data_IF_206723578960
#
_entry.id   IF_206723578960
#
_cell.length_a   1.000
_cell.length_b   1.000
_cell.length_c   1.000
_cell.angle_alpha   90.00
_cell.angle_beta   90.00
_cell.angle_gamma   90.00
#
_symmetry.space_group_name_H-M   'P 1'
#
loop_
_entity.id
_entity.type
_entity.pdbx_description
1 polymer ?
2 non-polymer ?
3 non-polymer ?
4 non-polymer ?
5 non-polymer ?
6 water ?
#
# COMPACT_ATOMS: atom_id res chain seq x y z
N UNK A 4 -5.07 -0.09 -26.12
CA UNK A 4 -4.23 -1.26 -26.53
C UNK A 4 -2.85 -1.25 -25.82
N UNK A 5 -2.01 -2.25 -26.11
CA UNK A 5 -1.00 -2.71 -25.15
C UNK A 5 0.30 -1.88 -25.15
N UNK A 6 0.72 -1.37 -26.31
CA UNK A 6 1.85 -0.46 -26.34
C UNK A 6 1.51 0.79 -25.56
N UNK A 7 0.29 1.30 -25.76
CA UNK A 7 -0.15 2.48 -25.02
C UNK A 7 -0.22 2.20 -23.51
N UNK A 8 -0.78 1.05 -23.13
CA UNK A 8 -0.78 0.63 -21.73
C UNK A 8 0.65 0.58 -21.15
N UNK A 9 1.59 0.02 -21.93
CA UNK A 9 2.98 -0.05 -21.51
C UNK A 9 3.61 1.35 -21.36
N UNK A 10 3.23 2.27 -22.24
CA UNK A 10 3.74 3.67 -22.17
C UNK A 10 3.19 4.39 -20.93
N UNK A 11 1.94 4.10 -20.61
CA UNK A 11 1.33 4.63 -19.39
C UNK A 11 2.08 4.12 -18.15
N UNK A 12 2.27 2.81 -18.08
CA UNK A 12 2.96 2.24 -16.94
C UNK A 12 4.39 2.77 -16.86
N UNK A 13 5.03 3.00 -18.01
CA UNK A 13 6.41 3.48 -18.04
C UNK A 13 6.52 4.87 -17.40
N UNK A 14 5.59 5.76 -17.68
CA UNK A 14 5.63 7.11 -17.06
C UNK A 14 5.47 7.00 -15.54
N UNK A 15 4.53 6.18 -15.10
CA UNK A 15 4.32 5.98 -13.68
C UNK A 15 5.60 5.46 -13.02
N UNK A 16 6.23 4.50 -13.66
CA UNK A 16 7.44 3.86 -13.11
C UNK A 16 8.69 4.76 -13.20
N UNK A 17 8.66 5.74 -14.12
CA UNK A 17 9.71 6.75 -14.16
C UNK A 17 9.62 7.73 -13.02
N UNK A 18 8.39 8.14 -12.68
CA UNK A 18 8.18 9.23 -11.70
C UNK A 18 7.98 8.72 -10.28
N UNK A 19 7.50 7.49 -10.14
CA UNK A 19 7.39 6.80 -8.81
C UNK A 19 8.29 5.57 -8.90
N UNK A 20 9.57 5.78 -8.61
CA UNK A 20 10.61 4.84 -9.02
C UNK A 20 10.83 3.76 -7.98
N UNK A 21 11.36 2.63 -8.43
CA UNK A 21 11.67 1.54 -7.55
C UNK A 21 12.72 1.92 -6.53
N UNK A 22 13.72 2.70 -6.93
CA UNK A 22 14.75 3.10 -6.02
C UNK A 22 14.23 3.94 -4.85
N UNK A 23 13.23 4.79 -5.13
CA UNK A 23 12.60 5.69 -4.12
C UNK A 23 11.46 5.00 -3.40
N UNK A 24 11.22 3.74 -3.71
CA UNK A 24 10.34 2.93 -2.93
C UNK A 24 8.93 2.73 -3.42
N UNK A 25 8.75 2.72 -4.75
CA UNK A 25 7.42 2.39 -5.33
C UNK A 25 7.51 1.25 -6.31
N UNK A 26 6.42 0.49 -6.43
CA UNK A 26 6.23 -0.51 -7.48
C UNK A 26 4.86 -0.31 -8.07
N UNK A 27 4.70 -0.68 -9.35
CA UNK A 27 3.38 -0.70 -9.96
C UNK A 27 3.10 -2.04 -10.60
N UNK A 28 1.80 -2.41 -10.59
CA UNK A 28 1.35 -3.68 -11.11
C UNK A 28 0.04 -3.47 -11.90
N UNK A 29 0.00 -3.96 -13.12
CA UNK A 29 -1.15 -3.77 -13.99
C UNK A 29 -2.20 -4.84 -13.73
N UNK A 30 -3.47 -4.47 -13.82
CA UNK A 30 -4.55 -5.43 -13.79
C UNK A 30 -5.78 -4.92 -14.49
N UNK A 31 -6.73 -5.83 -14.74
CA UNK A 31 -7.96 -5.48 -15.41
C UNK A 31 -9.04 -5.25 -14.33
N UNK A 32 -9.89 -4.26 -14.52
CA UNK A 32 -10.95 -4.02 -13.57
C UNK A 32 -11.85 -5.28 -13.43
N UNK A 33 -12.07 -6.00 -14.53
CA UNK A 33 -12.90 -7.22 -14.47
C UNK A 33 -12.36 -8.26 -13.49
N UNK A 34 -11.04 -8.33 -13.36
CA UNK A 34 -10.43 -9.28 -12.42
C UNK A 34 -10.75 -8.90 -11.00
N UNK A 35 -10.73 -7.61 -10.71
CA UNK A 35 -11.12 -7.13 -9.40
C UNK A 35 -12.61 -7.39 -9.13
N UNK A 36 -13.46 -7.05 -10.07
CA UNK A 36 -14.90 -7.22 -9.89
C UNK A 36 -15.29 -8.68 -9.72
N UNK A 37 -14.61 -9.57 -10.44
CA UNK A 37 -14.84 -11.02 -10.29
C UNK A 37 -14.52 -11.46 -8.84
N UNK A 38 -13.44 -10.91 -8.27
CA UNK A 38 -13.00 -11.30 -6.97
C UNK A 38 -13.93 -10.74 -5.85
N UNK A 39 -14.28 -9.45 -5.91
CA UNK A 39 -15.15 -8.88 -4.86
C UNK A 39 -16.58 -9.31 -5.02
N UNK A 40 -16.95 -9.70 -6.23
CA UNK A 40 -18.34 -10.02 -6.55
C UNK A 40 -18.95 -8.94 -7.40
N UNK A 41 -19.54 -9.34 -8.53
CA UNK A 41 -20.03 -8.38 -9.51
C UNK A 41 -21.19 -7.53 -8.93
N UNK A 42 -21.92 -8.08 -7.97
CA UNK A 42 -23.01 -7.35 -7.35
C UNK A 42 -22.69 -6.86 -5.96
N UNK A 43 -21.43 -6.92 -5.58
CA UNK A 43 -21.07 -6.41 -4.27
C UNK A 43 -21.03 -4.87 -4.27
N UNK A 44 -21.10 -4.26 -3.09
CA UNK A 44 -20.97 -2.79 -3.01
C UNK A 44 -19.63 -2.26 -3.54
N UNK A 45 -18.64 -3.15 -3.59
CA UNK A 45 -17.29 -2.81 -3.97
C UNK A 45 -17.06 -2.88 -5.49
N UNK A 46 -17.99 -3.47 -6.24
CA UNK A 46 -17.82 -3.57 -7.69
C UNK A 46 -17.60 -2.17 -8.30
N UNK A 47 -16.64 -2.05 -9.20
CA UNK A 47 -16.29 -0.77 -9.77
C UNK A 47 -16.97 -0.60 -11.13
N UNK A 48 -17.41 0.64 -11.44
CA UNK A 48 -18.27 0.89 -12.61
C UNK A 48 -17.48 1.13 -13.91
N UNK A 49 -16.70 0.13 -14.31
CA UNK A 49 -15.94 0.17 -15.54
C UNK A 49 -16.06 -1.15 -16.25
N UNK A 50 -15.91 -1.14 -17.56
CA UNK A 50 -15.87 -2.39 -18.34
C UNK A 50 -14.74 -3.32 -17.87
N UNK A 51 -14.96 -4.61 -18.07
CA UNK A 51 -14.03 -5.66 -17.59
C UNK A 51 -12.59 -5.43 -18.04
N UNK A 52 -12.40 -5.02 -19.28
CA UNK A 52 -11.06 -4.94 -19.83
C UNK A 52 -10.33 -3.61 -19.49
N UNK A 53 -10.97 -2.73 -18.71
CA UNK A 53 -10.39 -1.44 -18.37
C UNK A 53 -9.05 -1.64 -17.63
N UNK A 54 -8.03 -0.93 -18.08
CA UNK A 54 -6.71 -0.96 -17.45
C UNK A 54 -6.69 -0.25 -16.10
N UNK A 55 -6.06 -0.90 -15.12
CA UNK A 55 -5.73 -0.28 -13.85
C UNK A 55 -4.28 -0.55 -13.49
N UNK A 56 -3.70 0.34 -12.68
CA UNK A 56 -2.36 0.17 -12.10
C UNK A 56 -2.45 0.30 -10.59
N UNK A 57 -1.96 -0.73 -9.92
CA UNK A 57 -1.80 -0.72 -8.48
C UNK A 57 -0.40 -0.22 -8.14
N UNK A 58 -0.33 0.79 -7.27
CA UNK A 58 0.93 1.37 -6.81
C UNK A 58 1.10 0.99 -5.35
N UNK A 59 2.22 0.36 -5.03
CA UNK A 59 2.55 0.05 -3.64
C UNK A 59 3.86 0.65 -3.26
N UNK A 60 4.05 0.85 -1.96
CA UNK A 60 5.31 1.34 -1.43
C UNK A 60 6.10 0.23 -0.78
N UNK A 61 7.41 0.33 -0.89
CA UNK A 61 8.33 -0.64 -0.31
C UNK A 61 9.11 0.11 0.80
N UNK A 62 10.07 -0.57 1.48
CA UNK A 62 10.69 0.09 2.63
C UNK A 62 11.31 1.46 2.33
N UNK A 63 11.89 1.62 1.15
CA UNK A 63 12.56 2.88 0.81
C UNK A 63 11.62 4.09 0.58
N UNK A 64 10.31 3.87 0.45
CA UNK A 64 9.41 5.02 0.35
C UNK A 64 9.58 5.90 1.57
N UNK A 65 9.49 5.31 2.75
CA UNK A 65 9.68 6.05 3.99
C UNK A 65 11.18 6.36 4.22
N UNK A 66 12.02 5.33 4.11
CA UNK A 66 13.41 5.46 4.54
C UNK A 66 14.26 6.38 3.65
N UNK A 67 13.89 6.51 2.38
CA UNK A 67 14.63 7.30 1.44
C UNK A 67 13.82 8.49 0.94
N UNK A 68 12.70 8.23 0.26
CA UNK A 68 11.97 9.32 -0.43
C UNK A 68 11.31 10.30 0.56
N UNK A 69 10.61 9.77 1.54
CA UNK A 69 9.95 10.57 2.53
C UNK A 69 10.97 11.32 3.40
N UNK A 70 12.06 10.67 3.73
CA UNK A 70 13.12 11.34 4.47
C UNK A 70 13.62 12.59 3.73
N UNK A 71 13.87 12.45 2.42
CA UNK A 71 14.30 13.60 1.62
C UNK A 71 13.25 14.74 1.67
N UNK A 72 11.98 14.36 1.59
CA UNK A 72 10.90 15.30 1.60
C UNK A 72 10.83 16.04 2.95
N UNK A 73 10.98 15.30 4.06
CA UNK A 73 10.94 15.92 5.39
C UNK A 73 12.12 16.88 5.59
N UNK A 74 13.29 16.49 5.10
CA UNK A 74 14.46 17.38 5.16
C UNK A 74 14.18 18.69 4.44
N UNK A 75 13.61 18.58 3.24
CA UNK A 75 13.32 19.78 2.46
C UNK A 75 12.25 20.64 3.14
N UNK A 76 11.18 20.00 3.62
CA UNK A 76 10.13 20.77 4.27
C UNK A 76 10.65 21.48 5.51
N UNK A 77 11.55 20.86 6.22
CA UNK A 77 12.13 21.48 7.41
C UNK A 77 12.91 22.72 7.01
N UNK A 78 13.67 22.62 5.94
CA UNK A 78 14.39 23.81 5.40
C UNK A 78 13.39 24.90 5.01
N UNK A 79 12.30 24.51 4.33
CA UNK A 79 11.31 25.46 3.83
C UNK A 79 10.59 26.21 4.97
N UNK A 80 10.16 25.45 5.98
CA UNK A 80 9.41 26.03 7.11
C UNK A 80 10.33 26.71 8.14
N UNK A 81 11.61 26.32 8.14
CA UNK A 81 12.64 27.00 8.96
C UNK A 81 13.11 26.23 10.18
N UNK A 82 12.28 25.30 10.66
CA UNK A 82 12.61 24.48 11.81
C UNK A 82 11.73 23.27 11.84
N UNK A 83 12.20 22.24 12.55
CA UNK A 83 11.43 21.05 12.74
C UNK A 83 10.10 21.35 13.48
N UNK A 84 10.16 22.16 14.52
CA UNK A 84 8.95 22.44 15.29
C UNK A 84 7.88 23.12 14.41
N UNK A 85 8.31 23.96 13.48
CA UNK A 85 7.37 24.59 12.56
C UNK A 85 6.74 23.60 11.58
N UNK A 86 7.54 22.69 11.04
CA UNK A 86 7.00 21.68 10.15
C UNK A 86 5.96 20.87 10.88
N UNK A 87 6.28 20.45 12.10
CA UNK A 87 5.35 19.63 12.91
C UNK A 87 4.03 20.34 13.13
N UNK A 88 4.08 21.64 13.40
CA UNK A 88 2.86 22.44 13.63
C UNK A 88 2.06 22.53 12.34
N UNK A 89 2.74 22.76 11.22
CA UNK A 89 2.05 23.10 9.96
C UNK A 89 1.64 21.89 9.12
N UNK A 90 2.28 20.76 9.35
CA UNK A 90 2.02 19.54 8.56
C UNK A 90 1.57 18.41 9.49
N UNK A 91 0.26 18.33 9.70
CA UNK A 91 -0.30 17.33 10.60
C UNK A 91 -0.27 15.94 9.96
N UNK A 92 -0.29 15.90 8.63
CA UNK A 92 -0.46 14.66 7.89
C UNK A 92 0.74 14.48 6.93
N UNK A 93 1.92 14.15 7.49
CA UNK A 93 3.10 14.18 6.62
C UNK A 93 3.15 13.09 5.56
N UNK A 94 2.72 11.87 5.90
CA UNK A 94 2.82 10.79 4.93
C UNK A 94 1.90 11.10 3.73
N UNK A 95 0.68 11.50 4.02
CA UNK A 95 -0.29 11.80 2.93
C UNK A 95 0.08 13.05 2.16
N UNK A 96 0.66 14.00 2.84
CA UNK A 96 1.13 15.21 2.17
C UNK A 96 2.28 14.88 1.18
N UNK A 97 3.23 14.08 1.64
CA UNK A 97 4.32 13.58 0.82
C UNK A 97 3.78 12.81 -0.39
N UNK A 98 2.86 11.87 -0.15
CA UNK A 98 2.34 11.05 -1.24
C UNK A 98 1.58 11.91 -2.23
N UNK A 99 0.81 12.89 -1.74
CA UNK A 99 0.04 13.79 -2.63
C UNK A 99 1.02 14.54 -3.53
N UNK A 100 2.12 15.02 -2.95
CA UNK A 100 3.12 15.75 -3.71
C UNK A 100 3.73 14.87 -4.80
N UNK A 101 4.08 13.63 -4.45
CA UNK A 101 4.73 12.76 -5.42
C UNK A 101 3.72 12.34 -6.52
N UNK A 102 2.47 12.11 -6.14
CA UNK A 102 1.46 11.73 -7.10
C UNK A 102 1.13 12.89 -8.06
N UNK A 103 1.18 14.12 -7.56
CA UNK A 103 0.95 15.28 -8.41
C UNK A 103 2.06 15.43 -9.44
N UNK A 104 3.30 15.24 -9.01
CA UNK A 104 4.44 15.29 -9.94
C UNK A 104 4.32 14.22 -11.04
N UNK A 105 3.96 13.01 -10.64
CA UNK A 105 3.71 11.95 -11.56
C UNK A 105 2.57 12.30 -12.53
N UNK A 106 1.47 12.81 -11.97
CA UNK A 106 0.26 13.07 -12.74
C UNK A 106 0.49 14.10 -13.82
N UNK A 107 1.34 15.08 -13.52
CA UNK A 107 1.65 16.12 -14.48
C UNK A 107 2.31 15.56 -15.75
N UNK A 108 3.10 14.52 -15.57
CA UNK A 108 3.68 13.83 -16.73
C UNK A 108 2.68 12.84 -17.34
N UNK A 109 1.95 12.11 -16.49
CA UNK A 109 1.04 11.08 -16.95
C UNK A 109 -0.06 11.66 -17.85
N UNK A 110 -0.56 12.86 -17.49
CA UNK A 110 -1.64 13.51 -18.28
C UNK A 110 -1.24 13.72 -19.75
N UNK A 111 0.06 13.86 -20.01
CA UNK A 111 0.52 14.06 -21.37
C UNK A 111 0.57 12.76 -22.20
N UNK A 112 0.49 11.62 -21.51
CA UNK A 112 0.45 10.29 -22.15
C UNK A 112 -1.00 9.75 -22.21
N UNK A 113 -1.75 9.90 -21.13
CA UNK A 113 -3.18 9.52 -21.09
C UNK A 113 -3.91 10.49 -20.18
N UNK A 114 -4.71 11.37 -20.77
CA UNK A 114 -5.28 12.50 -20.00
C UNK A 114 -6.35 12.09 -19.01
N UNK A 115 -7.04 11.00 -19.29
CA UNK A 115 -8.22 10.57 -18.50
C UNK A 115 -7.87 9.43 -17.55
N UNK A 116 -7.78 9.74 -16.25
CA UNK A 116 -7.61 8.71 -15.25
C UNK A 116 -8.19 9.12 -13.91
N UNK A 117 -8.55 8.12 -13.13
CA UNK A 117 -9.03 8.29 -11.77
C UNK A 117 -7.99 7.74 -10.81
N UNK A 118 -7.90 8.34 -9.63
CA UNK A 118 -6.96 7.87 -8.61
C UNK A 118 -7.74 7.56 -7.34
N UNK A 119 -7.55 6.34 -6.82
CA UNK A 119 -8.14 5.95 -5.55
C UNK A 119 -7.03 5.52 -4.61
N UNK A 120 -7.09 5.99 -3.37
CA UNK A 120 -6.05 5.65 -2.38
C UNK A 120 -6.51 4.56 -1.47
N UNK A 121 -5.58 3.95 -0.75
CA UNK A 121 -5.95 2.95 0.27
C UNK A 121 -6.93 3.52 1.31
N UNK A 122 -6.79 4.80 1.62
CA UNK A 122 -7.63 5.47 2.60
C UNK A 122 -8.86 6.15 2.02
N UNK A 123 -9.08 6.04 0.70
CA UNK A 123 -10.25 6.69 0.09
C UNK A 123 -11.54 6.01 0.56
N UNK A 124 -12.53 6.81 0.93
CA UNK A 124 -13.83 6.32 1.37
C UNK A 124 -14.99 7.05 0.74
N UNK A 125 -16.15 6.37 0.70
CA UNK A 125 -17.42 7.02 0.46
C UNK A 125 -17.89 7.78 1.71
N UNK A 126 -18.97 8.56 1.60
CA UNK A 126 -19.41 9.28 2.82
C UNK A 126 -19.93 8.38 3.93
N UNK A 127 -20.28 7.14 3.57
CA UNK A 127 -20.71 6.12 4.53
C UNK A 127 -19.50 5.34 5.14
N UNK A 128 -18.28 5.80 4.80
CA UNK A 128 -17.01 5.25 5.29
C UNK A 128 -16.71 3.85 4.74
N UNK A 129 -17.25 3.55 3.56
CA UNK A 129 -16.85 2.34 2.84
C UNK A 129 -15.59 2.64 2.06
N UNK A 130 -14.57 1.77 2.16
CA UNK A 130 -13.41 1.96 1.30
C UNK A 130 -13.81 1.92 -0.17
N UNK A 131 -13.26 2.83 -0.96
CA UNK A 131 -13.57 2.88 -2.37
C UNK A 131 -12.98 1.74 -3.16
N UNK A 132 -11.82 1.21 -2.73
CA UNK A 132 -11.22 0.08 -3.40
C UNK A 132 -10.46 -0.77 -2.40
N UNK A 133 -10.57 -2.09 -2.55
CA UNK A 133 -9.99 -3.02 -1.58
C UNK A 133 -8.62 -3.44 -2.06
N UNK A 134 -7.60 -2.88 -1.43
CA UNK A 134 -6.24 -2.99 -1.94
C UNK A 134 -5.64 -4.37 -1.89
N UNK A 135 -5.98 -5.14 -0.87
CA UNK A 135 -5.44 -6.51 -0.77
C UNK A 135 -6.00 -7.39 -1.87
N UNK A 136 -7.26 -7.15 -2.25
CA UNK A 136 -7.85 -7.86 -3.38
C UNK A 136 -7.15 -7.44 -4.69
N UNK A 137 -6.92 -6.13 -4.88
CA UNK A 137 -6.15 -5.69 -6.05
C UNK A 137 -4.78 -6.37 -6.09
N UNK A 138 -4.10 -6.42 -4.96
CA UNK A 138 -2.77 -6.99 -4.92
C UNK A 138 -2.74 -8.45 -5.31
N UNK A 139 -3.78 -9.17 -4.93
CA UNK A 139 -3.85 -10.59 -5.24
C UNK A 139 -4.16 -10.81 -6.74
N UNK A 140 -5.17 -10.11 -7.27
CA UNK A 140 -5.53 -10.30 -8.64
C UNK A 140 -4.46 -9.76 -9.61
N UNK A 141 -3.67 -8.79 -9.14
CA UNK A 141 -2.56 -8.26 -9.96
C UNK A 141 -1.29 -9.09 -9.84
N UNK A 142 -1.28 -10.06 -8.92
CA UNK A 142 -0.11 -10.91 -8.68
C UNK A 142 0.97 -10.28 -7.83
N UNK A 143 0.69 -9.12 -7.24
CA UNK A 143 1.69 -8.38 -6.46
C UNK A 143 2.00 -8.99 -5.13
N UNK A 144 0.97 -9.53 -4.47
CA UNK A 144 1.12 -10.06 -3.11
C UNK A 144 -0.02 -11.01 -2.87
N UNK A 145 0.27 -12.13 -2.21
CA UNK A 145 -0.74 -13.15 -1.92
C UNK A 145 -1.54 -12.69 -0.71
N UNK A 146 -2.85 -12.68 -0.86
CA UNK A 146 -3.75 -12.21 0.17
C UNK A 146 -4.28 -13.41 0.98
N UNK A 147 -3.88 -13.48 2.25
CA UNK A 147 -4.29 -14.51 3.17
C UNK A 147 -5.53 -14.07 3.94
N UNK A 148 -6.66 -14.71 3.62
CA UNK A 148 -7.94 -14.28 4.14
C UNK A 148 -8.42 -15.26 5.22
N UNK A 149 -8.91 -14.75 6.38
CA UNK A 149 -9.32 -15.67 7.43
C UNK A 149 -10.38 -16.69 6.97
N UNK A 150 -11.27 -16.27 6.09
CA UNK A 150 -12.36 -17.16 5.59
C UNK A 150 -11.83 -18.34 4.77
N UNK A 151 -10.57 -18.23 4.29
CA UNK A 151 -9.94 -19.35 3.55
C UNK A 151 -9.17 -20.35 4.43
N UNK A 152 -9.16 -20.11 5.74
CA UNK A 152 -8.40 -20.93 6.68
C UNK A 152 -9.28 -21.44 7.85
N UNK A 153 -10.53 -21.71 7.53
CA UNK A 153 -11.47 -22.35 8.44
C UNK A 153 -11.30 -23.86 8.45
N UNK A 154 -11.55 -24.46 9.62
CA UNK A 154 -11.58 -25.92 9.75
C UNK A 154 -12.91 -26.34 10.35
N UNK A 155 -13.40 -27.51 9.92
CA UNK A 155 -14.70 -28.01 10.38
C UNK A 155 -14.67 -28.27 11.87
N UNK A 156 -15.59 -27.64 12.60
CA UNK A 156 -15.69 -27.80 14.05
C UNK A 156 -14.53 -27.18 14.82
N UNK A 157 -13.88 -26.17 14.22
CA UNK A 157 -12.90 -25.37 14.92
C UNK A 157 -13.37 -23.92 14.92
N UNK A 158 -13.35 -23.31 16.09
CA UNK A 158 -13.70 -21.90 16.22
C UNK A 158 -12.42 -21.08 16.05
N UNK A 159 -12.21 -20.59 14.83
CA UNK A 159 -11.07 -19.73 14.51
C UNK A 159 -11.48 -18.78 13.38
N UNK A 160 -11.13 -17.48 13.45
CA UNK A 160 -10.43 -16.87 14.58
C UNK A 160 -11.29 -16.77 15.82
N UNK A 161 -10.67 -16.52 17.00
CA UNK A 161 -11.41 -16.16 18.21
C UNK A 161 -12.40 -15.02 17.94
N UNK A 162 -13.49 -14.98 18.70
CA UNK A 162 -14.41 -13.84 18.65
C UNK A 162 -14.13 -12.92 19.81
N UNK A 163 -14.31 -11.61 19.58
CA UNK A 163 -14.26 -10.61 20.65
C UNK A 163 -12.89 -10.41 21.27
N UNK A 164 -11.83 -10.60 20.49
CA UNK A 164 -10.46 -10.37 20.98
C UNK A 164 -9.99 -8.94 20.67
N UNK A 165 -10.73 -8.23 19.82
CA UNK A 165 -10.28 -6.91 19.37
C UNK A 165 -11.25 -5.84 19.80
N UNK A 166 -10.79 -4.60 19.71
CA UNK A 166 -11.55 -3.45 20.19
C UNK A 166 -12.76 -3.12 19.33
N UNK A 167 -13.54 -2.10 19.75
CA UNK A 167 -14.77 -1.74 19.06
C UNK A 167 -14.52 -1.34 17.63
N UNK A 168 -15.41 -1.82 16.75
CA UNK A 168 -15.36 -1.49 15.33
C UNK A 168 -14.08 -1.96 14.69
N UNK A 169 -13.48 -2.99 15.26
CA UNK A 169 -12.38 -3.67 14.61
C UNK A 169 -12.76 -5.11 14.27
N UNK A 170 -12.34 -5.55 13.10
CA UNK A 170 -12.53 -6.90 12.65
C UNK A 170 -11.23 -7.62 12.55
N UNK A 171 -11.30 -8.95 12.59
CA UNK A 171 -10.10 -9.78 12.35
C UNK A 171 -9.91 -9.90 10.85
N UNK A 172 -8.95 -9.13 10.33
CA UNK A 172 -8.79 -8.97 8.88
C UNK A 172 -7.62 -9.77 8.33
N UNK A 173 -7.65 -9.95 7.01
CA UNK A 173 -6.58 -10.67 6.34
C UNK A 173 -5.32 -9.85 6.14
N UNK A 174 -4.33 -10.51 5.55
CA UNK A 174 -2.97 -9.99 5.43
C UNK A 174 -2.40 -10.41 4.10
N UNK A 175 -1.82 -9.46 3.38
CA UNK A 175 -1.07 -9.75 2.15
C UNK A 175 0.40 -9.82 2.43
N UNK A 176 1.09 -10.74 1.74
CA UNK A 176 2.54 -10.86 1.84
C UNK A 176 3.19 -10.81 0.48
N UNK A 177 4.15 -9.92 0.37
CA UNK A 177 4.87 -9.63 -0.85
C UNK A 177 6.06 -10.59 -1.01
N UNK A 178 6.37 -11.01 -2.24
CA UNK A 178 7.43 -12.00 -2.42
C UNK A 178 8.86 -11.53 -2.07
N UNK A 179 9.07 -10.22 -2.10
CA UNK A 179 10.36 -9.64 -1.69
C UNK A 179 10.28 -9.12 -0.25
N UNK A 180 9.19 -8.41 0.07
CA UNK A 180 9.14 -7.59 1.28
C UNK A 180 8.35 -8.21 2.44
N UNK A 181 7.68 -9.35 2.24
CA UNK A 181 6.82 -9.90 3.31
C UNK A 181 5.73 -8.88 3.60
N UNK A 182 5.68 -8.41 4.84
CA UNK A 182 4.77 -7.34 5.23
C UNK A 182 5.42 -5.96 5.35
N UNK A 183 6.65 -5.83 4.85
CA UNK A 183 7.38 -4.56 4.89
C UNK A 183 7.07 -3.75 3.62
N UNK A 184 5.79 -3.48 3.43
CA UNK A 184 5.33 -2.72 2.29
C UNK A 184 3.92 -2.24 2.60
N UNK A 185 3.36 -1.37 1.74
CA UNK A 185 1.97 -0.99 1.84
C UNK A 185 1.38 -0.74 0.49
N UNK A 186 0.08 -0.97 0.36
CA UNK A 186 -0.63 -0.54 -0.83
C UNK A 186 -0.91 0.96 -0.72
N UNK A 187 -0.82 1.68 -1.83
CA UNK A 187 -0.98 3.13 -1.78
C UNK A 187 -2.12 3.64 -2.65
N UNK A 188 -2.10 3.34 -3.94
CA UNK A 188 -3.08 3.94 -4.85
C UNK A 188 -3.38 3.00 -6.00
N UNK A 189 -4.55 3.17 -6.58
CA UNK A 189 -4.88 2.56 -7.85
C UNK A 189 -5.26 3.64 -8.84
N UNK A 190 -4.65 3.58 -10.01
CA UNK A 190 -4.99 4.44 -11.14
C UNK A 190 -5.85 3.65 -12.10
N UNK A 191 -6.99 4.23 -12.48
CA UNK A 191 -7.89 3.57 -13.43
C UNK A 191 -7.95 4.44 -14.69
N UNK A 192 -7.83 3.79 -15.85
CA UNK A 192 -7.79 4.47 -17.16
C UNK A 192 -9.01 4.09 -17.99
N UNK A 193 -10.11 4.85 -17.85
CA UNK A 193 -11.37 4.38 -18.42
C UNK A 193 -11.37 4.21 -19.93
N UNK A 194 -10.47 4.92 -20.63
CA UNK A 194 -10.40 4.83 -22.10
C UNK A 194 -9.37 3.85 -22.63
N UNK A 195 -8.73 3.07 -21.73
CA UNK A 195 -7.69 2.15 -22.13
C UNK A 195 -8.14 0.72 -21.82
N UNK A 196 -8.27 -0.09 -22.85
CA UNK A 196 -8.75 -1.46 -22.73
C UNK A 196 -7.61 -2.45 -23.07
N UNK A 197 -7.46 -3.44 -22.19
CA UNK A 197 -6.38 -4.41 -22.27
C UNK A 197 -6.93 -5.84 -22.15
N UNK A 198 -7.92 -6.18 -23.00
CA UNK A 198 -8.57 -7.50 -22.87
C UNK A 198 -7.63 -8.71 -23.01
N UNK A 199 -6.52 -8.53 -23.72
CA UNK A 199 -5.58 -9.62 -23.97
C UNK A 199 -4.60 -9.82 -22.81
N UNK A 200 -4.61 -8.92 -21.82
CA UNK A 200 -3.66 -8.97 -20.74
C UNK A 200 -4.02 -10.06 -19.74
N UNK A 201 -3.01 -10.82 -19.31
CA UNK A 201 -3.19 -11.86 -18.28
C UNK A 201 -2.31 -11.54 -17.11
N UNK A 202 -2.94 -11.24 -15.97
CA UNK A 202 -2.20 -10.96 -14.73
C UNK A 202 -1.39 -12.17 -14.31
N UNK A 203 -0.21 -11.95 -13.75
CA UNK A 203 0.50 -13.06 -13.11
C UNK A 203 -0.20 -13.46 -11.81
N UNK A 204 -0.04 -14.72 -11.45
CA UNK A 204 -0.57 -15.22 -10.22
C UNK A 204 0.34 -14.78 -9.07
N UNK A 205 -0.24 -14.45 -7.90
CA UNK A 205 0.60 -14.11 -6.76
C UNK A 205 1.39 -15.30 -6.24
N UNK A 206 2.67 -15.08 -5.88
CA UNK A 206 3.50 -16.17 -5.35
C UNK A 206 3.03 -16.58 -3.97
N UNK A 207 2.83 -17.90 -3.75
CA UNK A 207 2.56 -18.35 -2.43
C UNK A 207 3.75 -18.11 -1.49
N UNK A 208 3.48 -17.50 -0.36
CA UNK A 208 4.51 -17.18 0.61
C UNK A 208 4.49 -18.18 1.78
N UNK A 209 3.31 -18.38 2.35
CA UNK A 209 3.13 -19.30 3.44
C UNK A 209 2.34 -20.50 2.95
N UNK A 210 2.98 -21.66 2.94
CA UNK A 210 2.39 -22.85 2.37
C UNK A 210 1.71 -23.74 3.42
N UNK A 211 1.99 -23.50 4.70
CA UNK A 211 1.37 -24.29 5.79
C UNK A 211 0.29 -23.45 6.48
N UNK A 212 -0.92 -24.00 6.58
CA UNK A 212 -2.05 -23.25 7.10
C UNK A 212 -1.84 -22.77 8.54
N UNK A 213 -1.12 -23.55 9.35
CA UNK A 213 -0.87 -23.11 10.73
C UNK A 213 0.03 -21.87 10.78
N UNK A 214 0.97 -21.75 9.84
CA UNK A 214 1.78 -20.50 9.73
C UNK A 214 0.91 -19.33 9.33
N UNK A 215 -0.06 -19.57 8.43
CA UNK A 215 -0.98 -18.51 8.02
C UNK A 215 -1.80 -18.04 9.21
N UNK A 216 -2.34 -18.98 9.98
CA UNK A 216 -3.17 -18.58 11.11
C UNK A 216 -2.35 -17.82 12.17
N UNK A 217 -1.10 -18.23 12.38
CA UNK A 217 -0.22 -17.52 13.31
C UNK A 217 0.07 -16.11 12.80
N UNK A 218 0.35 -15.99 11.51
CA UNK A 218 0.64 -14.68 10.90
C UNK A 218 -0.56 -13.74 11.07
N UNK A 219 -1.76 -14.27 10.83
CA UNK A 219 -2.95 -13.46 10.93
C UNK A 219 -3.23 -13.02 12.38
N UNK A 220 -2.95 -13.89 13.34
CA UNK A 220 -3.04 -13.50 14.75
C UNK A 220 -2.00 -12.44 15.12
N UNK A 221 -0.76 -12.60 14.65
CA UNK A 221 0.29 -11.61 14.94
C UNK A 221 -0.09 -10.25 14.36
N UNK A 222 -0.69 -10.27 13.19
CA UNK A 222 -1.12 -9.04 12.51
C UNK A 222 -2.26 -8.36 13.30
N UNK A 223 -3.32 -9.11 13.57
CA UNK A 223 -4.50 -8.50 14.19
C UNK A 223 -4.30 -8.13 15.65
N UNK A 224 -3.52 -8.94 16.39
CA UNK A 224 -3.40 -8.79 17.85
C UNK A 224 -2.12 -8.06 18.27
N UNK A 225 -1.08 -8.03 17.41
CA UNK A 225 0.25 -7.60 17.83
C UNK A 225 0.97 -6.75 16.80
N UNK A 226 0.21 -6.12 15.90
CA UNK A 226 0.81 -5.40 14.79
C UNK A 226 1.82 -4.34 15.18
N UNK A 227 1.67 -3.74 16.36
CA UNK A 227 2.62 -2.69 16.78
C UNK A 227 4.06 -3.21 16.87
N UNK A 228 4.23 -4.52 17.07
CA UNK A 228 5.58 -5.07 17.17
C UNK A 228 6.18 -5.46 15.82
N UNK A 229 5.38 -5.32 14.74
CA UNK A 229 5.82 -5.60 13.36
C UNK A 229 6.27 -7.04 13.10
N UNK A 230 6.05 -7.97 14.05
CA UNK A 230 6.43 -9.36 13.82
C UNK A 230 5.76 -9.97 12.59
N UNK A 231 4.53 -9.58 12.33
CA UNK A 231 3.79 -10.11 11.19
C UNK A 231 4.51 -9.84 9.87
N UNK A 232 5.32 -8.79 9.85
CA UNK A 232 5.96 -8.40 8.60
C UNK A 232 7.02 -9.37 8.14
N UNK A 233 7.56 -10.15 9.09
CA UNK A 233 8.67 -11.05 8.79
C UNK A 233 8.26 -12.45 8.37
N UNK A 234 6.95 -12.68 8.22
CA UNK A 234 6.52 -13.93 7.61
C UNK A 234 6.93 -13.96 6.14
N UNK A 235 7.50 -15.11 5.71
CA UNK A 235 8.16 -15.26 4.42
C UNK A 235 9.65 -15.01 4.49
N UNK A 236 10.15 -14.55 5.65
CA UNK A 236 11.58 -14.26 5.84
C UNK A 236 12.17 -13.31 4.80
N UNK A 237 11.51 -12.16 4.57
CA UNK A 237 12.07 -11.15 3.69
C UNK A 237 13.48 -10.71 4.15
N UNK A 238 14.33 -10.34 3.22
CA UNK A 238 15.63 -9.71 3.58
C UNK A 238 15.62 -8.21 3.43
N UNK A 239 14.63 -7.68 2.67
CA UNK A 239 14.48 -6.24 2.53
C UNK A 239 13.29 -5.79 3.39
N UNK A 240 13.58 -4.97 4.40
CA UNK A 240 12.66 -4.74 5.51
C UNK A 240 12.59 -3.26 5.85
N UNK A 241 11.51 -2.86 6.50
CA UNK A 241 11.43 -1.53 7.10
C UNK A 241 12.59 -1.34 8.09
N UNK A 242 13.11 -0.12 8.18
CA UNK A 242 14.06 0.23 9.20
C UNK A 242 13.43 0.19 10.59
N UNK A 243 14.28 0.17 11.59
CA UNK A 243 13.83 0.33 12.96
C UNK A 243 13.01 1.61 13.14
N UNK A 244 13.51 2.71 12.60
CA UNK A 244 12.82 3.98 12.67
C UNK A 244 11.42 3.88 12.05
N UNK A 245 11.34 3.24 10.90
CA UNK A 245 10.06 3.12 10.20
C UNK A 245 9.06 2.24 11.00
N UNK A 246 9.54 1.15 11.57
CA UNK A 246 8.66 0.30 12.39
C UNK A 246 8.21 1.06 13.67
N UNK A 247 9.08 1.89 14.24
CA UNK A 247 8.70 2.68 15.40
C UNK A 247 7.61 3.68 14.99
N UNK A 248 7.82 4.34 13.86
CA UNK A 248 6.89 5.34 13.35
C UNK A 248 5.48 4.74 13.14
N UNK A 249 5.39 3.67 12.37
CA UNK A 249 4.07 3.13 12.05
C UNK A 249 3.44 2.35 13.19
N UNK A 250 4.23 1.98 14.18
CA UNK A 250 3.67 1.33 15.39
C UNK A 250 3.01 2.30 16.37
N UNK A 251 3.25 3.59 16.20
CA UNK A 251 2.73 4.61 17.10
C UNK A 251 1.49 5.25 16.54
N UNK A 252 0.62 5.77 17.42
CA UNK A 252 -0.46 6.65 16.92
C UNK A 252 0.08 7.93 16.29
N UNK A 253 -0.67 8.47 15.34
CA UNK A 253 -0.21 9.60 14.53
C UNK A 253 0.30 10.77 15.38
N UNK A 254 -0.36 11.03 16.51
CA UNK A 254 -0.02 12.18 17.34
C UNK A 254 1.34 12.05 18.03
N UNK A 255 1.91 10.84 18.05
CA UNK A 255 3.19 10.57 18.71
C UNK A 255 4.33 10.37 17.71
N UNK A 256 4.06 10.51 16.43
CA UNK A 256 5.03 10.08 15.42
C UNK A 256 6.10 11.09 15.09
N UNK A 257 5.75 12.37 15.08
CA UNK A 257 6.69 13.40 14.56
C UNK A 257 8.04 13.33 15.29
N UNK A 258 8.03 13.08 16.59
CA UNK A 258 9.27 13.04 17.35
C UNK A 258 10.22 11.92 16.90
N UNK A 259 9.68 10.87 16.29
CA UNK A 259 10.50 9.80 15.72
C UNK A 259 11.40 10.35 14.57
N UNK A 260 10.93 11.41 13.91
CA UNK A 260 11.63 11.97 12.75
C UNK A 260 12.62 13.07 13.10
N UNK A 261 12.59 13.58 14.33
CA UNK A 261 13.43 14.71 14.68
C UNK A 261 14.94 14.51 14.30
N UNK A 262 15.50 13.32 14.57
CA UNK A 262 16.91 13.14 14.23
C UNK A 262 17.27 13.32 12.73
N UNK A 263 16.33 13.03 11.82
CA UNK A 263 16.58 13.19 10.41
C UNK A 263 16.97 14.62 10.04
N UNK A 264 16.47 15.60 10.78
CA UNK A 264 16.67 17.00 10.40
C UNK A 264 17.37 17.84 11.43
N UNK A 265 17.54 17.32 12.67
CA UNK A 265 18.17 18.10 13.73
C UNK A 265 19.48 17.53 14.22
N UNK A 266 19.94 16.41 13.68
CA UNK A 266 21.21 15.85 14.15
C UNK A 266 22.37 16.22 13.21
N UNK A 267 23.41 16.81 13.77
CA UNK A 267 24.64 17.14 13.03
C UNK A 267 25.26 15.86 12.52
N UNK A 268 25.20 14.82 13.34
CA UNK A 268 25.68 13.49 12.93
C UNK A 268 24.99 12.44 13.75
N UNK A 269 25.21 11.18 13.37
CA UNK A 269 24.61 10.02 14.02
C UNK A 269 25.69 9.14 14.58
N UNK A 270 25.42 8.58 15.74
CA UNK A 270 26.31 7.58 16.37
C UNK A 270 25.59 6.82 17.42
#
# INVERSE_FOLDING_TARGET
MVTEMSHAESIKRVVDQKLSSHEGFESHMFKIGSYNEAVGESSPFALPYDDSTMALLILSTPDMFDVAFRKWVVQKTMDFGSFDEVCEMVSSPIQSFLEDRLEIMSEKLRKVEENFEILHDYSMTPQRRPKILMQTCGHVAGAAFYYQPCHFQEDGVTWPPAGRMGPNLKFIGLSLHPIYGGHFAFRSVLIFPNVKIPEFCEKEPRPILTASEDVRTALEKFNYNWKDSGFRDFGNPTRRYSTTQMEFFGRPVAERWEVLRPWVENLYFQ
#
